data_IF_821180380436
#
_entry.id   IF_821180380436
#
_cell.length_a   1.000
_cell.length_b   1.000
_cell.length_c   1.000
_cell.angle_alpha   90.00
_cell.angle_beta   90.00
_cell.angle_gamma   90.00
#
_symmetry.space_group_name_H-M   'P 1'
#
loop_
_entity.id
_entity.type
_entity.pdbx_description
1 polymer ?
#
# COMPACT_ATOMS: atom_id res chain seq x y z
N UNK A 1 -20.31 2.28 -21.38
CA UNK A 1 -20.30 0.95 -22.45
C UNK A 1 -19.10 0.88 -23.50
N UNK A 2 -18.42 2.32 -23.54
CA UNK A 2 -17.43 2.31 -24.83
C UNK A 2 -15.88 2.70 -23.95
N UNK A 3 -16.24 2.70 -22.41
CA UNK A 3 -14.75 3.03 -21.87
C UNK A 3 -13.78 1.50 -21.55
N UNK A 4 -15.08 0.61 -20.88
CA UNK A 4 -14.33 -0.76 -20.62
C UNK A 4 -14.01 -0.92 -21.96
N UNK A 5 -14.51 -1.05 -22.79
CA UNK A 5 -14.07 -1.73 -24.46
C UNK A 5 -12.79 -1.41 -24.39
N UNK A 6 -12.48 0.10 -24.48
CA UNK A 6 -10.97 0.93 -25.07
C UNK A 6 -9.97 0.52 -23.84
N UNK A 7 -10.17 0.29 -22.65
CA UNK A 7 -9.53 -0.35 -21.85
C UNK A 7 -8.69 -1.41 -21.86
N UNK A 8 -9.72 -2.79 -22.66
CA UNK A 8 -9.51 -4.04 -22.51
C UNK A 8 -8.56 -4.03 -23.58
N UNK A 9 -8.67 -2.90 -24.85
CA UNK A 9 -7.46 -3.04 -26.17
C UNK A 9 -6.63 -2.51 -25.80
N UNK A 10 -5.93 -2.04 -24.54
CA UNK A 10 -4.79 -1.37 -24.27
C UNK A 10 -4.02 -2.36 -23.31
N UNK A 11 -2.60 -1.92 -24.13
CA UNK A 11 -1.40 -3.05 -23.22
C UNK A 11 -1.66 -2.61 -21.54
N UNK A 12 -1.36 -3.78 -20.82
CA UNK A 12 -1.27 -3.47 -19.26
C UNK A 12 0.64 -3.69 -19.14
N UNK A 13 0.22 -2.90 -18.35
CA UNK A 13 1.82 -2.02 -18.01
C UNK A 13 1.97 -3.00 -16.71
N UNK A 14 1.07 -2.73 -15.70
CA UNK A 14 1.14 -3.68 -14.16
C UNK A 14 -0.24 -3.84 -14.17
N UNK A 15 -0.01 -5.12 -13.25
CA UNK A 15 -1.25 -5.77 -12.08
C UNK A 15 -0.52 -5.97 -10.98
N UNK A 16 -1.62 -5.22 -9.93
CA UNK A 16 -0.73 -5.60 -8.33
C UNK A 16 -2.38 -5.34 -7.54
N UNK A 17 -1.98 -6.21 -6.49
CA UNK A 17 -2.57 -5.81 -5.03
C UNK A 17 -1.98 -4.47 -4.27
N UNK A 18 -2.80 -3.73 -3.83
CA UNK A 18 -2.04 -1.90 -3.07
C UNK A 18 -2.72 -2.25 -1.16
N UNK A 19 -1.69 -3.05 -0.77
CA UNK A 19 -2.60 -2.35 0.74
C UNK A 19 -2.23 -1.42 1.51
N UNK A 20 -2.96 -0.48 2.34
CA UNK A 20 -2.40 0.14 3.38
C UNK A 20 -2.65 0.52 4.28
N UNK A 21 -1.98 -0.07 5.46
CA UNK A 21 -2.34 0.19 6.81
C UNK A 21 -1.85 1.40 7.42
N UNK A 22 -2.38 2.78 8.12
CA UNK A 22 -1.48 3.61 9.10
C UNK A 22 -2.80 3.76 10.09
N UNK A 23 -2.39 3.53 11.09
CA UNK A 23 -2.78 3.33 12.77
C UNK A 23 -1.93 4.14 13.31
N UNK A 24 -2.48 5.38 14.20
CA UNK A 24 -2.01 5.68 15.26
C UNK A 24 -2.42 5.88 16.56
N UNK A 25 -1.74 5.28 17.71
CA UNK A 25 -2.30 5.40 19.07
C UNK A 25 -2.81 6.80 19.81
N UNK A 26 -2.80 7.68 18.70
CA UNK A 26 -2.79 9.19 19.48
C UNK A 26 -4.71 9.06 18.90
N UNK A 27 -5.87 9.32 19.44
CA UNK A 27 -6.92 9.88 18.63
C UNK A 27 -7.36 10.25 17.53
N UNK A 28 -6.06 11.42 17.61
CA UNK A 28 -6.22 12.11 16.40
C UNK A 28 -4.88 12.29 15.99
N UNK A 29 -4.45 11.97 14.44
CA UNK A 29 -2.96 12.37 14.05
C UNK A 29 -2.74 14.22 14.06
N UNK A 30 -1.94 14.86 14.91
CA UNK A 30 -1.74 16.00 14.89
C UNK A 30 -1.07 16.66 13.67
N UNK A 31 -1.73 17.25 12.99
CA UNK A 31 -1.65 18.10 11.79
C UNK A 31 0.13 18.53 12.24
N UNK A 32 1.39 18.59 11.30
CA UNK A 32 2.41 19.42 11.39
C UNK A 32 1.81 20.41 11.66
N UNK A 33 3.08 21.39 12.27
CA UNK A 33 2.87 22.77 12.34
C UNK A 33 2.67 23.18 10.90
N UNK A 34 3.34 23.60 9.88
CA UNK A 34 3.46 23.57 8.72
C UNK A 34 2.14 23.14 7.64
N UNK A 35 1.10 22.20 7.81
CA UNK A 35 0.55 22.21 7.69
C UNK A 35 0.21 20.72 7.02
N UNK A 36 1.38 19.82 6.88
CA UNK A 36 1.61 18.34 6.18
C UNK A 36 0.79 17.87 7.49
N UNK A 37 0.45 16.24 6.35
CA UNK A 37 -0.36 15.36 7.17
C UNK A 37 0.72 14.61 8.14
N UNK A 38 0.11 14.55 9.42
CA UNK A 38 0.97 14.13 10.49
C UNK A 38 1.74 12.45 10.14
N UNK A 39 2.41 12.16 10.50
CA UNK A 39 2.94 10.91 10.11
C UNK A 39 2.55 9.99 10.85
N UNK A 40 2.13 9.21 10.62
CA UNK A 40 1.02 7.75 11.55
C UNK A 40 1.90 7.49 12.24
N UNK A 41 2.07 6.73 13.64
CA UNK A 41 2.78 5.99 14.32
C UNK A 41 3.90 4.90 14.25
N UNK A 42 2.23 4.15 13.07
CA UNK A 42 2.62 2.99 12.15
C UNK A 42 2.21 3.00 10.87
N UNK A 43 2.88 2.60 10.06
CA UNK A 43 2.34 2.92 8.39
C UNK A 43 3.19 1.46 8.17
N UNK A 44 2.45 0.83 6.91
CA UNK A 44 2.77 -0.10 5.93
C UNK A 44 1.73 -0.05 4.52
N UNK A 45 2.68 0.12 3.67
CA UNK A 45 1.93 0.16 2.37
C UNK A 45 3.02 -1.05 1.61
N UNK A 46 2.21 -1.83 1.77
CA UNK A 46 2.18 -3.59 0.42
C UNK A 46 2.02 -3.67 -0.51
N UNK A 47 2.84 -3.61 -1.39
CA UNK A 47 2.72 -3.85 -3.15
C UNK A 47 2.84 -5.16 -3.05
N UNK A 48 1.87 -6.03 -3.64
CA UNK A 48 2.17 -7.49 -4.95
C UNK A 48 1.98 -7.29 -6.28
N UNK A 49 2.77 -7.27 -6.93
CA UNK A 49 2.79 -7.26 -8.02
C UNK A 49 2.78 -8.62 -8.89
N UNK A 50 1.46 -8.98 -9.40
CA UNK A 50 1.25 -10.35 -9.75
C UNK A 50 1.94 -9.85 -11.33
N UNK A 51 2.04 -8.92 -12.25
CA UNK A 51 2.62 -8.86 -13.52
C UNK A 51 2.98 -7.20 -13.89
N UNK A 52 4.33 -7.09 -14.00
CA UNK A 52 4.59 -5.73 -14.38
C UNK A 52 5.49 -5.84 -15.40
N UNK A 53 5.97 -5.12 -16.37
CA UNK A 53 6.50 -4.68 -17.60
C UNK A 53 7.25 -3.63 -17.68
N UNK A 54 6.63 -2.58 -16.38
CA UNK A 54 7.31 -1.13 -16.26
C UNK A 54 8.93 -1.14 -15.70
N UNK A 55 9.19 -2.18 -15.24
CA UNK A 55 10.70 -2.08 -14.56
C UNK A 55 11.35 -3.03 -15.38
N UNK A 56 11.12 -3.90 -16.44
CA UNK A 56 12.11 -4.65 -16.91
C UNK A 56 11.37 -5.06 -18.04
N UNK A 57 12.16 -5.28 -19.45
CA UNK A 57 11.57 -6.30 -20.43
C UNK A 57 10.86 -7.16 -20.10
N UNK A 58 11.18 -8.03 -19.40
CA UNK A 58 10.69 -9.20 -18.67
C UNK A 58 9.73 -8.96 -17.71
N UNK A 59 8.48 -9.57 -17.58
CA UNK A 59 7.37 -9.33 -17.12
C UNK A 59 7.94 -9.77 -15.71
N UNK A 60 8.00 -8.71 -14.40
CA UNK A 60 8.21 -9.20 -13.07
C UNK A 60 7.12 -9.49 -12.33
N UNK A 61 7.32 -10.25 -11.33
CA UNK A 61 6.46 -10.54 -10.07
C UNK A 61 7.05 -10.75 -8.70
N UNK A 62 6.15 -9.66 -7.77
CA UNK A 62 6.96 -10.08 -6.03
C UNK A 62 6.49 -8.58 -5.77
N UNK A 63 7.09 -8.62 -4.34
CA UNK A 63 6.37 -8.04 -2.94
C UNK A 63 7.41 -6.67 -3.04
N UNK A 64 6.65 -5.42 -2.99
CA UNK A 64 7.45 -4.44 -1.87
C UNK A 64 6.73 -4.13 -0.78
N UNK A 65 7.14 -4.00 0.44
CA UNK A 65 7.10 -3.41 1.60
C UNK A 65 7.54 -2.03 2.35
N UNK A 66 6.53 -0.74 2.14
CA UNK A 66 7.23 0.16 2.86
C UNK A 66 7.01 0.30 4.53
N UNK A 67 7.42 0.19 5.75
CA UNK A 67 7.19 -0.07 6.64
C UNK A 67 8.00 0.77 7.64
N UNK A 68 6.48 1.78 8.79
CA UNK A 68 7.41 2.85 9.14
C UNK A 68 6.52 2.53 11.52
N UNK A 69 7.39 2.56 12.15
CA UNK A 69 6.76 2.13 13.21
C UNK A 69 7.74 3.65 13.98
N UNK A 70 6.70 3.78 14.83
CA UNK A 70 6.94 4.64 15.94
C UNK A 70 7.89 4.02 17.64
N UNK A 71 7.52 2.99 17.48
CA UNK A 71 7.82 2.18 18.55
C UNK A 71 6.96 2.08 19.66
N UNK A 72 5.43 2.50 19.58
CA UNK A 72 4.20 2.52 20.45
C UNK A 72 3.75 0.54 20.72
N UNK A 73 4.33 0.02 19.98
CA UNK A 73 4.18 -1.24 20.28
C UNK A 73 5.22 -1.54 21.69
N UNK A 74 5.70 -1.50 22.40
CA UNK A 74 6.81 -1.34 23.37
C UNK A 74 8.60 -1.89 22.76
N UNK A 75 8.80 -1.97 20.91
CA UNK A 75 10.04 -1.85 20.82
C UNK A 75 10.20 -0.64 20.21
N UNK A 76 11.69 -0.72 19.66
CA UNK A 76 12.37 0.49 19.02
C UNK A 76 11.75 1.21 18.06
N UNK A 77 11.78 2.29 17.37
CA UNK A 77 11.13 3.05 16.49
C UNK A 77 12.44 2.69 14.80
N UNK A 78 11.55 2.36 13.73
CA UNK A 78 12.22 2.32 12.90
C UNK A 78 11.45 2.09 11.57
N UNK A 79 11.99 1.97 10.34
CA UNK A 79 12.01 2.32 8.86
C UNK A 79 12.43 1.31 8.21
N UNK A 80 12.05 0.53 7.03
CA UNK A 80 12.31 -0.39 6.70
C UNK A 80 11.73 -0.12 5.18
N UNK A 81 12.41 -0.83 4.25
CA UNK A 81 11.81 -1.28 2.77
C UNK A 81 12.38 -2.71 2.97
N UNK A 82 11.21 -3.29 2.49
CA UNK A 82 11.27 -5.59 2.42
C UNK A 82 10.66 -5.62 1.13
N UNK A 83 11.49 -6.30 0.17
CA UNK A 83 11.09 -6.83 -0.69
C UNK A 83 11.92 -8.49 -1.25
N UNK A 84 11.11 -8.84 -1.74
CA UNK A 84 11.31 -10.41 -2.53
C UNK A 84 11.62 -10.41 -3.87
N UNK A 85 11.61 -8.98 -4.54
CA UNK A 85 11.35 -8.50 -5.39
C UNK A 85 12.65 -7.10 -6.18
N UNK A 86 14.05 -7.37 -5.77
CA UNK A 86 14.86 -5.62 -5.80
C UNK A 86 14.84 -4.79 -7.24
N UNK A 87 14.47 -5.58 -8.14
CA UNK A 87 13.96 -4.49 -9.53
C UNK A 87 12.67 -4.11 -9.39
N UNK A 88 11.94 -4.69 -9.08
CA UNK A 88 10.57 -3.47 -8.84
C UNK A 88 10.80 -2.44 -7.53
N UNK A 89 11.04 -3.41 -6.36
CA UNK A 89 11.14 -1.78 -5.63
C UNK A 89 12.30 -0.82 -6.33
N UNK A 90 13.18 -1.27 -6.61
CA UNK A 90 14.49 0.04 -7.51
C UNK A 90 13.18 0.87 -8.31
N UNK A 91 12.83 0.30 -8.98
CA UNK A 91 11.74 1.14 -10.51
C UNK A 91 10.52 1.96 -9.64
N UNK A 92 9.93 1.34 -8.20
CA UNK A 92 9.04 1.73 -7.36
C UNK A 92 9.70 3.13 -6.94
N UNK A 93 10.91 3.12 -6.57
CA UNK A 93 11.71 4.00 -5.77
C UNK A 93 11.82 4.81 -6.65
N UNK A 94 12.42 4.63 -7.56
CA UNK A 94 12.90 5.79 -9.00
C UNK A 94 11.33 6.38 -9.23
N UNK A 95 10.00 5.67 -9.53
CA UNK A 95 8.88 6.47 -9.67
C UNK A 95 8.35 7.50 -8.46
N UNK A 96 8.78 7.04 -7.24
CA UNK A 96 7.80 7.80 -5.83
C UNK A 96 9.15 9.10 -5.73
N UNK A 97 8.06 10.50 -5.86
CA UNK A 97 8.69 11.74 -5.81
C UNK A 97 9.03 12.06 -4.43
N UNK A 98 10.01 12.45 -4.16
CA UNK A 98 10.31 12.87 -2.76
C UNK A 98 9.23 13.84 -1.95
N UNK A 99 8.84 13.40 -1.12
CA UNK A 99 7.55 14.28 -0.58
C UNK A 99 6.23 13.35 -0.89
N UNK A 100 6.17 12.44 -1.38
CA UNK A 100 4.83 11.68 -1.38
C UNK A 100 4.66 10.89 -0.23
N UNK A 101 3.77 10.83 0.11
CA UNK A 101 3.43 10.01 1.47
C UNK A 101 3.28 8.87 0.33
N UNK A 102 3.38 8.04 1.22
CA UNK A 102 4.23 7.81 2.88
C UNK A 102 5.31 7.80 3.39
N UNK A 103 6.49 7.20 2.16
CA UNK A 103 7.95 7.01 2.23
C UNK A 103 8.80 6.54 1.60
N UNK A 104 8.80 8.16 0.55
CA UNK A 104 9.92 8.17 -0.23
C UNK A 104 11.23 8.67 0.23
N UNK A 105 11.52 7.37 1.04
CA UNK A 105 13.18 7.73 1.12
C UNK A 105 14.09 6.97 0.28
N UNK A 106 14.87 7.94 -0.91
CA UNK A 106 15.65 7.32 -1.94
C UNK A 106 16.74 6.83 -1.58
N UNK A 107 17.22 6.26 -0.33
CA UNK A 107 18.44 6.21 0.19
C UNK A 107 18.68 4.88 0.94
N UNK A 108 17.41 4.22 1.24
CA UNK A 108 16.80 2.87 1.63
C UNK A 108 16.69 2.07 1.03
N UNK A 109 17.59 0.93 0.59
CA UNK A 109 17.80 -0.04 -0.41
C UNK A 109 16.50 -0.85 0.06
N UNK A 110 15.99 -1.43 -0.55
CA UNK A 110 15.39 -3.17 0.06
C UNK A 110 15.84 -4.15 0.64
N UNK A 111 15.65 -4.38 1.81
CA UNK A 111 16.09 -5.72 2.52
C UNK A 111 15.41 -6.77 2.14
N UNK A 112 16.30 -8.18 2.11
CA UNK A 112 15.29 -9.31 1.52
C UNK A 112 14.22 -9.68 2.20
N UNK A 113 13.63 -9.79 2.27
CA UNK A 113 12.13 -10.57 2.91
C UNK A 113 11.37 -11.73 2.09
N UNK A 114 10.67 -12.06 2.80
CA UNK A 114 9.94 -13.55 2.71
C UNK A 114 8.54 -12.73 3.24
N UNK A 115 7.49 -13.20 2.28
CA UNK A 115 6.23 -12.70 2.04
C UNK A 115 5.36 -14.16 1.95
N UNK A 116 4.44 -13.88 2.43
CA UNK A 116 3.31 -14.84 3.00
C UNK A 116 1.69 -14.03 3.32
N UNK A 117 0.81 -14.63 1.89
CA UNK A 117 -0.42 -14.07 1.76
C UNK A 117 -1.77 -15.43 2.62
N UNK A 118 -2.19 -15.01 2.97
CA UNK A 118 -3.49 -15.52 2.94
C UNK A 118 -5.12 -14.71 3.82
N UNK A 119 -5.83 -15.64 2.38
CA UNK A 119 -7.09 -14.88 2.20
C UNK A 119 -7.96 -16.01 4.10
N UNK A 120 -8.54 -14.77 4.74
CA UNK A 120 -9.65 -15.31 5.78
C UNK A 120 -10.92 -15.13 5.38
N UNK A 121 -11.86 -16.09 6.00
CA UNK A 121 -13.02 -16.06 6.09
C UNK A 121 -13.77 -15.35 7.65
N UNK A 122 -14.77 -14.04 7.69
CA UNK A 122 -15.54 -14.22 6.33
C UNK A 122 -14.57 -13.43 5.29
N UNK A 123 -14.21 -12.27 5.33
CA UNK A 123 -13.47 -11.41 4.14
C UNK A 123 -12.29 -10.95 5.10
N UNK A 124 -10.93 -11.50 4.75
CA UNK A 124 -9.85 -10.74 5.11
C UNK A 124 -8.68 -11.04 4.64
N UNK A 125 -7.47 -10.42 4.50
CA UNK A 125 -6.41 -10.65 4.53
C UNK A 125 -5.43 -10.53 5.38
N UNK A 126 -4.60 -11.66 5.27
CA UNK A 126 -3.51 -11.89 6.45
C UNK A 126 -2.05 -11.54 5.59
N UNK A 127 -1.25 -10.51 5.91
CA UNK A 127 0.04 -10.94 5.12
C UNK A 127 0.80 -11.30 6.71
N UNK A 128 2.10 -12.06 6.44
CA UNK A 128 3.46 -11.97 7.14
C UNK A 128 4.32 -11.73 6.58
N UNK A 129 5.05 -10.99 7.34
CA UNK A 129 6.43 -10.75 6.23
C UNK A 129 7.55 -10.73 7.12
N UNK A 130 8.30 -11.56 6.77
CA UNK A 130 9.82 -12.07 7.51
C UNK A 130 11.17 -11.18 6.69
N UNK A 131 12.13 -10.27 7.18
CA UNK A 131 12.83 -9.65 7.17
C UNK A 131 14.16 -10.72 7.13
N UNK A 132 15.45 -10.71 6.56
CA UNK A 132 16.42 -11.35 6.75
C UNK A 132 17.51 -11.38 7.90
N UNK A 133 17.02 -10.17 8.35
CA UNK A 133 17.60 -9.86 9.92
C UNK A 133 16.73 -10.44 10.98
N UNK A 134 15.49 -10.81 10.81
CA UNK A 134 14.94 -11.09 12.14
C UNK A 134 13.27 -10.24 12.46
N UNK A 135 13.34 -8.93 11.61
CA UNK A 135 12.11 -8.46 11.61
C UNK A 135 11.17 -8.98 11.07
N UNK A 136 9.60 -9.63 12.30
CA UNK A 136 8.63 -9.77 11.76
C UNK A 136 6.98 -8.98 11.38
N UNK A 137 6.62 -8.58 10.70
CA UNK A 137 5.38 -7.98 10.55
C UNK A 137 3.88 -8.84 10.38
N UNK A 138 3.28 -8.98 11.34
CA UNK A 138 1.89 -9.86 10.63
C UNK A 138 0.98 -8.54 10.88
N UNK A 139 0.36 -8.27 9.18
CA UNK A 139 -0.75 -7.42 9.13
C UNK A 139 -1.95 -8.24 8.87
N UNK A 140 -3.33 -7.93 9.04
CA UNK A 140 -4.39 -8.38 8.60
C UNK A 140 -5.36 -7.06 8.61
N UNK A 141 -5.84 -6.79 7.17
CA UNK A 141 -6.96 -6.56 6.70
C UNK A 141 -8.43 -7.07 7.66
N UNK A 142 -8.77 -6.76 7.46
CA UNK A 142 -10.29 -7.46 7.96
C UNK A 142 -11.46 -6.56 8.14
N UNK A 143 -12.96 -7.37 8.13
CA UNK A 143 -14.64 -6.34 7.74
C UNK A 143 -14.31 -5.32 7.04
N UNK A 144 -13.99 -6.10 5.58
CA UNK A 144 -13.77 -4.59 4.61
C UNK A 144 -15.21 -4.51 4.27
N UNK A 145 -15.66 -2.74 4.33
CA UNK A 145 -16.57 -2.15 3.15
C UNK A 145 -16.79 -2.64 2.58
N UNK A 146 -18.20 -2.52 1.74
CA UNK A 146 -18.73 -2.57 0.47
C UNK A 146 -17.35 -1.88 -0.34
N UNK A 147 -17.01 -3.03 -1.54
CA UNK A 147 -15.81 -2.14 -2.59
C UNK A 147 -16.75 -1.27 -3.58
N UNK A 148 -15.87 -0.07 -3.55
CA UNK A 148 -15.95 0.42 -4.90
C UNK A 148 -14.76 0.54 -6.13
N UNK A 149 -15.62 0.38 -7.19
CA UNK A 149 -14.94 0.50 -8.57
C UNK A 149 -14.17 1.98 -9.00
N UNK A 150 -13.07 2.40 -8.67
CA UNK A 150 -12.44 3.10 -9.37
C UNK A 150 -11.55 3.10 -11.17
N UNK A 151 -11.84 4.33 -11.94
CA UNK A 151 -11.26 4.02 -13.23
C UNK A 151 -10.91 5.59 -13.56
N UNK A 152 -9.22 5.78 -14.07
CA UNK A 152 -9.32 6.90 -14.68
C UNK A 152 -8.37 7.34 -15.03
N UNK A 153 -7.71 8.32 -15.57
CA UNK A 153 -6.14 8.70 -15.43
C UNK A 153 -5.56 8.64 -14.19
N UNK A 154 -4.38 8.35 -14.00
CA UNK A 154 -3.30 8.09 -12.92
C UNK A 154 -2.34 8.92 -13.21
N UNK A 155 -1.33 9.43 -12.96
CA UNK A 155 -0.01 9.88 -12.95
C UNK A 155 0.04 11.48 -13.52
N UNK A 156 -1.26 12.03 -13.44
CA UNK A 156 -1.38 13.34 -13.98
C UNK A 156 -2.09 13.33 -15.73
N UNK A 157 -2.52 11.92 -16.32
CA UNK A 157 -2.87 11.71 -17.22
C UNK A 157 -2.20 10.63 -17.75
N UNK A 158 -0.98 10.22 -17.55
CA UNK A 158 0.00 9.18 -18.14
C UNK A 158 -0.14 8.55 -18.64
N UNK A 159 -0.98 7.60 -17.54
CA UNK A 159 -1.65 6.38 -17.56
C UNK A 159 -2.90 5.99 -17.56
N UNK A 160 -3.85 4.96 -17.79
CA UNK A 160 -5.27 4.81 -17.03
C UNK A 160 -4.77 4.01 -16.16
N UNK A 161 -6.08 3.83 -14.92
CA UNK A 161 -6.53 3.09 -13.65
C UNK A 161 -7.24 1.91 -13.93
N UNK A 162 -7.64 1.36 -13.30
CA UNK A 162 -8.69 0.64 -13.11
C UNK A 162 -8.36 0.02 -11.65
N UNK A 163 -9.25 -0.38 -10.54
CA UNK A 163 -8.63 -0.35 -9.39
C UNK A 163 -10.30 -1.31 -8.33
N UNK A 164 -10.12 -2.14 -7.80
CA UNK A 164 -11.09 -2.11 -6.71
C UNK A 164 -10.49 -1.40 -5.29
N UNK A 165 -11.53 -0.78 -4.34
CA UNK A 165 -11.04 -0.04 -3.44
C UNK A 165 -12.15 -0.70 -2.49
N UNK A 166 -11.53 -1.36 -0.70
CA UNK A 166 -11.94 -1.37 -0.24
C UNK A 166 -11.44 -0.99 1.59
N UNK A 167 -11.76 -0.57 2.44
CA UNK A 167 -11.17 0.00 3.51
C UNK A 167 -11.56 -1.33 4.43
N UNK A 168 -10.90 -1.53 5.56
CA UNK A 168 -10.96 -2.63 6.24
C UNK A 168 -10.75 -1.64 7.89
N UNK A 169 -12.25 -2.24 8.39
CA UNK A 169 -12.98 -1.85 9.24
C UNK A 169 -11.92 -2.33 10.84
N UNK A 170 -11.54 -3.19 10.86
CA UNK A 170 -10.57 -4.35 11.93
C UNK A 170 -9.55 -4.41 11.33
N UNK A 171 -8.31 -3.22 11.55
CA UNK A 171 -7.09 -3.43 10.97
C UNK A 171 -6.75 -4.13 12.28
N UNK A 172 -5.30 -4.35 11.93
CA UNK A 172 -4.43 -4.81 13.12
C UNK A 172 -3.02 -5.21 12.41
N UNK A 173 -1.90 -5.20 13.68
CA UNK A 173 -0.51 -5.30 13.38
C UNK A 173 0.24 -5.66 14.33
N UNK A 174 1.09 -7.07 14.63
CA UNK A 174 2.16 -7.10 15.16
C UNK A 174 3.41 -7.16 14.68
N UNK A 175 4.59 -6.27 15.50
CA UNK A 175 5.53 -6.62 14.92
C UNK A 175 6.51 -6.99 15.60
N UNK A 176 7.32 -8.04 15.62
CA UNK A 176 8.03 -9.19 16.28
C UNK A 176 7.11 -9.80 17.15
N UNK A 177 5.98 -9.99 17.16
CA UNK A 177 4.37 -10.82 17.88
C UNK A 177 4.06 -9.66 18.49
N UNK A 178 4.74 -8.63 19.07
CA UNK A 178 3.92 -7.63 19.97
C UNK A 178 2.86 -6.47 18.76
N UNK A 179 1.60 -6.69 19.33
CA UNK A 179 0.64 -6.17 18.98
C UNK A 179 0.51 -4.59 18.84
N UNK A 180 0.56 -3.44 17.45
CA UNK A 180 0.59 -2.71 17.96
C UNK A 180 -0.67 -1.68 18.22
N UNK A 181 -0.81 -1.00 19.26
CA UNK A 181 -1.76 -0.52 20.12
C UNK A 181 -3.06 0.74 18.87
N UNK A 182 -2.10 1.12 18.18
CA UNK A 182 -3.12 2.15 17.57
C UNK A 182 -4.12 1.37 16.39
N UNK A 183 -5.05 2.69 16.05
CA UNK A 183 -6.15 2.44 15.09
C UNK A 183 -6.48 3.07 13.98
N UNK A 184 -6.96 2.98 13.16
CA UNK A 184 -7.44 3.69 11.65
C UNK A 184 -8.02 4.80 12.44
N UNK A 185 -7.62 5.94 11.49
CA UNK A 185 -8.05 7.16 11.75
C UNK A 185 -8.47 7.66 10.53
N UNK A 186 -9.72 8.45 10.20
CA UNK A 186 -9.66 9.34 9.12
C UNK A 186 -8.88 9.81 8.02
N UNK A 187 -9.01 9.78 6.91
CA UNK A 187 -8.00 9.58 5.92
C UNK A 187 -8.35 10.56 4.67
N UNK A 188 -8.76 11.78 4.54
CA UNK A 188 -9.25 12.39 3.47
C UNK A 188 -8.79 11.98 2.11
N UNK A 189 -7.61 11.52 1.46
CA UNK A 189 -7.12 11.44 0.95
C UNK A 189 -8.28 10.46 -0.33
N UNK A 190 -8.53 9.27 0.21
CA UNK A 190 -9.38 8.83 -0.06
C UNK A 190 -10.90 8.97 -0.35
N UNK A 191 -11.22 10.56 0.04
CA UNK A 191 -12.75 10.99 -0.75
C UNK A 191 -12.74 11.18 -1.76
N UNK A 192 -12.09 11.42 -2.75
CA UNK A 192 -12.31 11.46 -4.19
C UNK A 192 -12.44 10.06 -4.97
N UNK A 193 -12.29 9.47 -3.85
CA UNK A 193 -12.61 7.79 -4.64
C UNK A 193 -13.78 7.20 -4.46
N UNK A 194 -13.76 7.11 -2.86
CA UNK A 194 -15.37 6.44 -2.44
C UNK A 194 -16.15 7.60 -2.17
N UNK A 195 -16.39 8.85 -2.76
CA UNK A 195 -17.50 9.64 -2.16
C UNK A 195 -17.74 9.93 -1.06
N UNK A 196 -16.87 9.51 -0.08
CA UNK A 196 -16.90 10.32 1.12
C UNK A 196 -15.58 9.82 2.53
N UNK A 197 -16.36 10.56 3.23
CA UNK A 197 -14.70 10.05 4.59
C UNK A 197 -14.38 8.15 4.97
N UNK A 198 -13.19 8.33 4.91
CA UNK A 198 -12.66 6.69 4.94
C UNK A 198 -11.68 6.85 5.78
N UNK A 199 -11.21 5.64 6.79
CA UNK A 199 -10.06 5.19 7.51
C UNK A 199 -8.74 5.56 6.54
N UNK A 200 -8.02 5.48 7.18
CA UNK A 200 -6.20 5.11 6.83
C UNK A 200 -5.90 4.14 6.14
N UNK A 201 -6.72 2.60 6.46
CA UNK A 201 -6.80 1.59 6.08
C UNK A 201 -7.33 0.79 4.66
N UNK A 202 -6.74 0.70 3.95
CA UNK A 202 -7.31 0.62 2.65
C UNK A 202 -6.68 -0.35 1.96
N UNK A 203 -7.34 -1.27 0.94
CA UNK A 203 -6.79 -2.62 0.00
C UNK A 203 -7.32 -2.34 -1.17
N UNK A 204 -6.21 -1.55 -2.00
CA UNK A 204 -6.76 -1.86 -3.43
C UNK A 204 -6.40 -2.77 -4.11
N UNK A 205 -7.36 -3.57 -4.84
CA UNK A 205 -7.13 -4.74 -4.75
C UNK A 205 -7.87 -5.32 -7.23
N UNK A 206 -6.44 -5.90 -7.84
CA UNK A 206 -6.57 -5.91 -8.72
C UNK A 206 -6.29 -4.62 -9.33
N UNK A 207 -5.57 -3.80 -8.98
CA UNK A 207 -4.98 -2.48 -9.60
C UNK A 207 -4.24 -2.68 -11.11
N UNK A 208 -5.41 -2.34 -11.77
CA UNK A 208 -4.50 -2.91 -13.12
C UNK A 208 -3.84 -0.96 -14.24
N UNK A 209 -2.65 -1.16 -14.40
CA UNK A 209 -2.54 0.29 -15.00
C UNK A 209 -2.51 -0.02 -16.82
N UNK A 210 -2.52 0.49 -17.51
CA UNK A 210 -2.36 0.84 -18.69
C UNK A 210 -1.34 1.71 -19.37
N UNK A 211 -1.47 1.48 -20.79
CA UNK A 211 -0.80 2.50 -21.73
C UNK A 211 -1.41 3.65 -21.45
N UNK A 212 -0.46 4.61 -21.78
CA UNK A 212 -0.83 6.24 -21.82
C UNK A 212 -2.05 6.23 -22.14
N UNK A 213 -3.40 7.39 -22.36
CA UNK A 213 -4.04 8.03 -22.29
C UNK A 213 -3.52 9.08 -23.67
N UNK A 214 -3.96 8.85 -24.99
CA UNK A 214 -3.80 9.61 -25.93
C UNK A 214 -4.62 11.06 -25.93
#
# INVERSE_FOLDING_TARGET
>A
MDDARRLQSRRVLRQMDHLIMALTADAEPVAAPDGTPARPGFMLSLYWYDFTVEVSETPQTGHVAYVWSDGADGGDAFEAVLTDAPEIERGLGERMRPGQWPMSRPDQSGRPATFTRRLTRPWGIDYRVTAADGLTIEARWADFSPPVFGTGPARGGDVAIATMLTESMSPSVRINGRLYPGASFPNPIWTPWFGGERGSCIAGLGETIYEPLD
#
